data_IF_572524624763
#
_entry.id   IF_572524624763
#
_cell.length_a   1.000
_cell.length_b   1.000
_cell.length_c   1.000
_cell.angle_alpha   90.00
_cell.angle_beta   90.00
_cell.angle_gamma   90.00
#
_symmetry.space_group_name_H-M   'P 1'
#
loop_
_entity.id
_entity.type
_entity.pdbx_description
1 polymer ?
#
# COMPACT_ATOMS: atom_id res chain seq x y z
N UNK A 1 -15.45 -6.28 -27.45
CA UNK A 1 -15.47 -6.44 -26.10
C UNK A 1 -14.01 -6.07 -25.46
N UNK A 2 -13.31 -5.02 -25.45
CA UNK A 2 -12.05 -5.23 -24.92
C UNK A 2 -11.79 -3.60 -24.32
N UNK A 3 -12.26 -3.39 -23.09
CA UNK A 3 -12.12 -2.61 -22.21
C UNK A 3 -11.20 -2.39 -22.21
N UNK A 4 -10.15 -0.92 -22.41
CA UNK A 4 -9.13 -0.37 -22.50
C UNK A 4 -9.61 0.26 -20.67
N UNK A 5 -9.02 -0.58 -19.61
CA UNK A 5 -8.86 -0.11 -18.46
C UNK A 5 -7.46 0.90 -18.77
N UNK A 6 -7.96 2.53 -18.62
CA UNK A 6 -7.61 3.22 -18.29
C UNK A 6 -5.96 2.80 -17.41
N UNK A 7 -4.78 2.81 -17.87
CA UNK A 7 -3.98 3.39 -16.76
C UNK A 7 -3.89 3.74 -15.81
N UNK A 8 -4.53 4.80 -15.03
CA UNK A 8 -4.61 5.93 -14.64
C UNK A 8 -3.27 5.94 -14.14
N UNK A 9 -2.35 6.61 -14.56
CA UNK A 9 -1.16 6.83 -14.42
C UNK A 9 0.09 5.75 -13.87
N UNK A 10 -0.02 4.76 -14.76
CA UNK A 10 1.31 4.02 -14.45
C UNK A 10 0.59 2.71 -13.42
N UNK A 11 -0.61 2.19 -13.33
CA UNK A 11 -0.82 1.06 -12.34
C UNK A 11 -1.47 0.34 -13.04
N UNK A 12 -1.56 -0.71 -12.78
CA UNK A 12 -0.99 -1.70 -11.48
C UNK A 12 0.09 -1.49 -11.52
N UNK A 13 1.55 -1.30 -10.24
CA UNK A 13 2.91 -1.60 -10.48
C UNK A 13 2.71 -2.07 -9.34
N UNK A 14 4.33 -2.68 -9.48
CA UNK A 14 4.94 -3.49 -8.24
C UNK A 14 5.52 -2.37 -7.45
N UNK A 15 5.45 -2.19 -6.22
CA UNK A 15 6.57 -2.07 -4.88
C UNK A 15 6.95 -3.11 -3.98
N UNK A 16 7.85 -2.67 -3.92
CA UNK A 16 8.94 -3.93 -2.66
C UNK A 16 8.65 -2.70 -1.17
N UNK A 17 8.80 -3.64 -0.21
CA UNK A 17 8.69 -3.12 1.05
C UNK A 17 9.90 -2.97 1.54
N UNK A 18 10.09 -1.67 2.00
CA UNK A 18 11.37 -0.80 2.36
C UNK A 18 11.42 -1.56 4.12
N UNK A 19 10.19 -1.48 4.91
CA UNK A 19 10.14 -1.85 6.14
C UNK A 19 10.42 -2.92 6.56
N UNK A 20 10.82 -3.49 7.90
CA UNK A 20 10.22 -4.97 8.55
C UNK A 20 8.89 -4.52 9.03
N UNK A 21 7.72 -5.62 8.90
CA UNK A 21 6.42 -5.67 9.79
C UNK A 21 5.55 -4.72 9.04
N UNK A 22 5.75 -4.52 7.89
CA UNK A 22 4.59 -3.57 7.65
C UNK A 22 3.02 -4.13 7.77
N UNK A 23 2.13 -3.36 8.08
CA UNK A 23 0.78 -4.21 8.26
C UNK A 23 0.10 -3.37 6.85
N UNK A 24 -0.69 -4.65 5.96
CA UNK A 24 -1.35 -4.71 5.50
C UNK A 24 -3.26 -4.14 5.79
N UNK A 25 -3.72 -3.37 5.42
CA UNK A 25 -4.82 -3.08 6.62
C UNK A 25 -6.24 -2.98 5.68
N UNK A 26 -7.15 -3.14 6.35
CA UNK A 26 -8.91 -3.24 5.48
C UNK A 26 -9.41 -1.45 5.17
N UNK A 27 -8.52 -0.72 5.61
CA UNK A 27 -8.74 0.48 5.43
C UNK A 27 -7.46 1.07 5.72
N UNK A 28 -7.62 2.43 5.03
CA UNK A 28 -6.58 4.04 5.35
C UNK A 28 -6.04 4.13 6.42
N UNK A 29 -6.17 3.44 7.38
CA UNK A 29 -6.01 3.72 9.22
C UNK A 29 -5.37 3.21 9.84
N UNK A 30 -4.60 3.43 11.07
CA UNK A 30 -3.51 2.63 11.71
C UNK A 30 -4.25 1.97 12.62
N UNK A 31 -5.29 2.29 13.42
CA UNK A 31 -6.30 1.42 13.84
C UNK A 31 -6.85 -0.03 12.94
N UNK A 32 -7.05 0.06 11.45
CA UNK A 32 -7.58 -0.64 10.73
C UNK A 32 -7.58 -2.31 11.52
N UNK A 33 -8.24 -2.92 11.21
CA UNK A 33 -7.64 -4.44 11.33
C UNK A 33 -6.77 -4.87 9.90
N UNK A 34 -5.64 -4.92 10.67
CA UNK A 34 -4.51 -5.67 10.27
C UNK A 34 -5.25 -7.36 9.37
N UNK A 35 -4.79 -7.54 7.82
CA UNK A 35 -4.71 -8.61 7.22
C UNK A 35 -3.71 -9.64 7.00
N UNK A 36 -2.51 -8.85 7.52
CA UNK A 36 -1.44 -9.50 6.96
C UNK A 36 -0.40 -8.40 7.30
N UNK A 37 1.18 -8.93 6.51
CA UNK A 37 2.46 -8.10 6.83
C UNK A 37 2.95 -8.11 6.14
N UNK A 38 4.07 -7.24 5.22
CA UNK A 38 4.88 -7.78 4.64
C UNK A 38 5.99 -6.73 5.52
N UNK A 39 6.88 -8.05 5.11
CA UNK A 39 8.83 -8.29 5.31
C UNK A 39 9.46 -6.85 4.72
N UNK A 40 10.49 -6.87 4.93
CA UNK A 40 11.15 -5.83 4.20
C UNK A 40 12.02 -6.86 2.40
N UNK A 41 11.92 -6.30 1.97
CA UNK A 41 11.88 -6.92 0.18
C UNK A 41 10.99 -7.72 -0.02
N UNK A 42 9.93 -7.84 0.97
CA UNK A 42 8.43 -8.43 -0.12
C UNK A 42 7.93 -7.28 -1.41
N UNK A 43 7.11 -8.06 -1.90
CA UNK A 43 6.64 -7.25 -3.15
C UNK A 43 5.15 -7.16 -2.98
N UNK A 44 4.54 -6.26 -3.47
CA UNK A 44 3.05 -6.01 -3.20
C UNK A 44 2.79 -4.96 -4.73
N UNK A 45 1.57 -5.69 -5.37
CA UNK A 45 0.80 -4.97 -6.02
C UNK A 45 0.15 -3.73 -5.96
N UNK A 46 0.75 -2.59 -5.88
CA UNK A 46 -0.12 -1.35 -5.86
C UNK A 46 -1.07 -1.15 -6.78
N UNK A 47 -2.69 -0.75 -6.70
CA UNK A 47 -3.41 -0.69 -8.12
C UNK A 47 -4.27 1.06 -8.27
N UNK A 48 -3.37 1.33 -7.61
CA UNK A 48 -3.92 2.81 -7.83
C UNK A 48 -3.04 4.10 -6.82
N UNK A 49 -2.90 5.11 -7.37
CA UNK A 49 -2.87 6.01 -6.54
C UNK A 49 -2.77 6.46 -5.00
N UNK A 50 -2.34 7.06 -4.31
CA UNK A 50 -2.15 7.02 -2.76
C UNK A 50 -3.55 7.42 -2.34
N UNK A 51 -3.75 7.39 -1.46
CA UNK A 51 -5.16 8.00 -0.71
C UNK A 51 -4.69 8.31 1.09
N UNK A 52 -5.59 9.66 1.37
CA UNK A 52 -5.07 10.29 2.69
C UNK A 52 -5.97 9.25 3.32
N UNK A 53 -5.83 8.86 4.93
CA UNK A 53 -6.42 8.43 5.45
C UNK A 53 -5.85 8.49 6.93
N UNK A 54 -5.98 7.45 8.17
CA UNK A 54 -5.47 8.11 9.46
C UNK A 54 -3.63 8.06 9.44
N UNK A 55 -3.49 8.88 10.20
CA UNK A 55 -2.04 8.77 10.59
C UNK A 55 -1.42 7.49 10.96
N UNK A 56 -0.21 6.80 10.28
CA UNK A 56 0.41 6.28 10.53
C UNK A 56 1.71 6.96 11.42
N UNK A 57 2.42 6.57 12.70
CA UNK A 57 3.47 6.81 13.15
C UNK A 57 4.43 6.29 12.28
N UNK A 58 5.70 7.54 12.91
CA UNK A 58 6.97 6.92 11.44
C UNK A 58 7.44 5.76 11.44
N UNK A 59 7.48 5.47 11.00
CA UNK A 59 7.77 3.65 10.27
C UNK A 59 8.17 3.85 8.98
N UNK A 60 9.48 3.23 9.03
CA UNK A 60 10.60 3.32 7.06
C UNK A 60 11.30 4.53 7.19
N UNK A 61 10.34 5.51 7.15
CA UNK A 61 11.39 6.56 6.81
C UNK A 61 11.04 7.24 7.99
N UNK A 62 11.19 6.86 9.27
CA UNK A 62 11.24 7.93 10.54
C UNK A 62 10.40 9.25 10.24
N UNK A 63 9.17 9.60 9.20
CA UNK A 63 8.54 10.11 9.49
C UNK A 63 7.33 9.45 9.35
N UNK A 64 5.99 10.47 10.06
CA UNK A 64 4.63 10.16 10.24
C UNK A 64 4.09 10.55 8.80
N UNK A 65 3.53 9.69 8.20
CA UNK A 65 2.43 9.95 6.74
C UNK A 65 1.14 8.97 7.28
N UNK A 66 0.15 10.11 6.97
CA UNK A 66 -1.56 9.47 6.55
C UNK A 66 -1.94 9.13 5.09
N UNK A 67 -0.72 9.25 4.42
CA UNK A 67 -1.18 8.18 2.64
C UNK A 67 -0.80 6.85 2.75
N UNK A 68 -1.63 6.18 2.08
CA UNK A 68 -2.02 5.07 1.97
C UNK A 68 -1.88 4.68 0.35
N UNK A 69 -1.36 3.51 0.25
CA UNK A 69 -1.40 2.71 -1.31
C UNK A 69 -2.79 1.71 -1.20
N UNK A 70 -3.45 1.49 -1.88
CA UNK A 70 -4.71 0.72 -2.23
C UNK A 70 -3.87 -0.60 -3.06
N UNK A 71 -3.75 -2.07 -2.43
CA UNK A 71 -2.97 -2.83 -2.74
C UNK A 71 -4.51 -4.19 -3.12
N UNK A 72 -3.83 -4.85 -4.54
CA UNK A 72 -4.37 -6.33 -4.15
C UNK A 72 -4.12 -7.30 -3.29
N UNK A 73 -4.81 -7.52 -1.95
CA UNK A 73 -4.45 -8.81 -1.67
C UNK A 73 -5.72 -9.68 -1.72
N UNK A 74 -5.69 -10.77 -3.05
CA UNK A 74 -6.54 -11.86 -2.87
C UNK A 74 -7.61 -11.37 -3.54
N UNK A 75 -7.88 -10.39 -4.73
CA UNK A 75 -9.02 -9.86 -5.30
C UNK A 75 -9.97 -8.72 -3.93
N UNK A 76 -9.24 -8.61 -3.16
CA UNK A 76 -9.62 -7.28 -2.44
C UNK A 76 -9.12 -6.11 -1.87
N UNK A 77 -9.41 -5.01 -2.67
CA UNK A 77 -8.75 -3.95 -2.01
C UNK A 77 -8.31 -3.81 -0.56
N UNK A 78 -6.58 -3.46 -0.32
CA UNK A 78 -6.17 -3.42 1.08
C UNK A 78 -5.18 -2.23 1.14
N UNK A 79 -4.98 -2.04 1.70
CA UNK A 79 -3.78 -0.63 2.40
C UNK A 79 -2.84 -0.84 3.12
N UNK A 80 -1.71 -0.03 2.52
CA UNK A 80 -0.59 -0.27 3.13
C UNK A 80 0.05 1.38 3.31
N UNK A 81 0.56 1.45 4.11
CA UNK A 81 1.41 2.90 4.18
C UNK A 81 2.70 3.20 3.48
N UNK A 82 2.15 4.18 2.59
CA UNK A 82 2.64 4.82 1.03
C UNK A 82 4.56 5.18 2.05
N UNK A 83 5.16 4.98 2.72
CA UNK A 83 6.18 5.66 3.80
C UNK A 83 7.49 4.36 3.43
N UNK A 84 6.55 3.12 3.78
CA UNK A 84 7.54 1.78 3.51
C UNK A 84 7.52 0.82 2.01
N UNK A 85 7.14 1.71 1.41
CA UNK A 85 6.86 1.17 -0.37
C UNK A 85 7.60 1.82 -1.46
N UNK A 86 8.59 1.16 -2.20
CA UNK A 86 9.05 1.80 -3.35
C UNK A 86 9.34 1.09 -4.21
N UNK A 87 8.79 1.98 -5.58
CA UNK A 87 8.25 1.22 -6.63
C UNK A 87 9.25 0.59 -7.36
N UNK A 88 9.09 -0.58 -7.73
CA UNK A 88 10.22 -1.37 -9.02
C UNK A 88 10.03 -2.17 -9.90
#
# INVERSE_FOLDING_TARGET
>A
MDEERTAEDGFPAWYRCCGNGVNIRTAPDAGATSVGQLQYDDRVLVTGLSVSGGAYGAHCDSRPSDQWYPVDRGGQTRYVIMTCLERV
#
